data_IF_206195952088
#
_entry.id   IF_206195952088
#
_cell.length_a   1.000
_cell.length_b   1.000
_cell.length_c   1.000
_cell.angle_alpha   90.00
_cell.angle_beta   90.00
_cell.angle_gamma   90.00
#
_symmetry.space_group_name_H-M   'P 1'
#
loop_
_entity.id
_entity.type
_entity.pdbx_description
1 polymer ?
#
# COMPACT_ATOMS: atom_id res chain seq x y z
N UNK A 1 -13.16 -5.76 -7.95
CA UNK A 1 -12.68 -5.71 -6.37
C UNK A 1 -12.36 -7.14 -5.84
N UNK A 2 -13.38 -8.39 -6.34
CA UNK A 2 -12.97 -9.66 -5.86
C UNK A 2 -11.77 -10.62 -5.52
N UNK A 3 -10.88 -9.55 -5.99
CA UNK A 3 -9.29 -11.13 -6.20
C UNK A 3 -8.18 -10.20 -5.35
N UNK A 4 -8.54 -8.90 -4.49
CA UNK A 4 -7.59 -8.81 -3.70
C UNK A 4 -7.40 -9.57 -2.33
N UNK A 5 -6.46 -9.88 -1.70
CA UNK A 5 -5.66 -10.60 -0.58
C UNK A 5 -6.34 -9.91 0.62
N UNK A 6 -6.82 -10.98 1.64
CA UNK A 6 -6.78 -9.63 3.20
C UNK A 6 -5.71 -8.86 3.32
N UNK A 7 -4.90 -8.89 3.06
CA UNK A 7 -3.35 -8.35 3.42
C UNK A 7 -3.59 -6.98 2.00
N UNK A 8 -3.77 -7.15 0.98
CA UNK A 8 -3.66 -6.24 -0.68
C UNK A 8 -4.97 -5.13 0.26
N UNK A 9 -5.95 -5.92 0.64
CA UNK A 9 -7.23 -5.02 1.38
C UNK A 9 -6.76 -4.27 2.41
N UNK A 10 -6.49 -4.99 3.15
CA UNK A 10 -5.66 -3.79 4.25
C UNK A 10 -4.93 -2.56 3.99
N UNK A 11 -3.91 -3.11 3.23
CA UNK A 11 -2.71 -2.10 3.12
C UNK A 11 -3.88 -0.92 1.80
N UNK A 12 -4.78 -1.69 1.34
CA UNK A 12 -5.11 -0.02 0.31
C UNK A 12 -6.20 0.63 1.20
N UNK A 13 -6.66 -0.06 2.09
CA UNK A 13 -7.18 0.48 3.50
C UNK A 13 -6.87 1.21 4.19
N UNK A 14 -5.54 1.18 4.29
CA UNK A 14 -4.48 2.01 4.91
C UNK A 14 -3.84 3.24 3.71
N UNK A 15 -4.08 3.06 2.65
CA UNK A 15 -3.60 4.33 1.82
C UNK A 15 -4.53 5.26 2.00
N UNK A 16 -5.98 4.81 1.56
CA UNK A 16 -7.07 5.91 1.45
C UNK A 16 -7.59 6.39 2.74
N UNK A 17 -7.09 5.92 4.00
CA UNK A 17 -7.36 6.67 5.24
C UNK A 17 -6.23 7.50 5.67
N UNK A 18 -4.83 6.70 4.86
CA UNK A 18 -3.75 8.53 4.96
C UNK A 18 -4.17 9.40 4.07
N UNK A 19 -4.41 9.23 2.74
CA UNK A 19 -4.62 10.22 2.36
C UNK A 19 -5.68 10.62 2.67
N UNK A 20 -7.42 10.57 3.12
CA UNK A 20 -8.66 10.94 3.65
C UNK A 20 -7.78 11.86 5.12
N UNK A 21 -6.63 11.42 5.86
CA UNK A 21 -6.41 12.45 6.70
C UNK A 21 -5.79 13.77 7.01
N UNK A 22 -4.17 12.92 5.85
CA UNK A 22 -3.08 13.79 5.92
C UNK A 22 -2.86 14.74 4.55
N UNK A 23 -3.97 13.93 3.36
CA UNK A 23 -3.68 14.41 2.11
C UNK A 23 -2.36 13.77 1.43
N UNK A 24 -1.87 12.96 1.27
CA UNK A 24 -0.97 12.20 1.26
C UNK A 24 -1.13 10.48 1.30
N UNK A 25 -0.34 9.76 0.20
CA UNK A 25 -0.20 8.55 0.31
C UNK A 25 0.90 7.90 1.48
N UNK A 26 0.38 7.01 2.11
CA UNK A 26 1.52 6.66 3.13
C UNK A 26 2.73 5.76 2.71
N UNK A 27 4.04 6.40 2.68
CA UNK A 27 5.51 5.44 2.20
C UNK A 27 5.19 4.27 2.66
N UNK A 28 6.43 3.32 2.09
CA UNK A 28 6.43 1.87 2.04
C UNK A 28 6.83 1.60 3.84
N UNK A 29 7.87 2.53 4.20
CA UNK A 29 7.94 2.62 5.26
C UNK A 29 7.03 2.52 6.57
N UNK A 30 6.42 3.54 6.39
CA UNK A 30 5.25 3.58 7.53
C UNK A 30 4.19 2.69 7.09
N UNK A 31 3.77 2.12 6.32
CA UNK A 31 2.91 0.70 5.69
C UNK A 31 3.67 -0.50 6.40
N UNK A 32 5.32 -0.83 6.24
CA UNK A 32 5.89 -1.63 6.40
C UNK A 32 5.58 -1.57 8.75
N UNK A 33 5.92 -0.20 9.17
CA UNK A 33 5.67 0.02 10.76
C UNK A 33 4.17 -0.20 10.71
N UNK A 34 2.68 0.11 10.23
CA UNK A 34 1.51 -0.03 10.26
C UNK A 34 1.28 -1.54 10.43
N UNK A 35 1.36 -2.13 9.25
CA UNK A 35 0.83 -3.79 9.32
C UNK A 35 1.97 -4.41 10.16
N UNK A 36 3.11 -4.07 10.65
CA UNK A 36 4.20 -5.27 11.01
C UNK A 36 4.67 -6.17 10.41
N UNK A 37 5.11 -5.56 8.38
CA UNK A 37 5.82 -5.94 8.05
C UNK A 37 7.32 -6.29 8.85
N UNK A 38 8.20 -7.31 8.51
CA UNK A 38 10.01 -6.95 8.25
C UNK A 38 10.46 -6.23 8.06
N UNK A 39 10.09 -5.69 6.71
CA UNK A 39 10.86 -4.45 5.92
C UNK A 39 9.98 -3.80 5.13
N UNK A 40 10.51 -2.51 4.53
CA UNK A 40 9.49 -1.50 3.44
C UNK A 40 9.38 -2.56 2.02
N UNK A 41 10.75 -3.26 1.82
CA UNK A 41 10.27 -4.30 0.51
C UNK A 41 9.11 -5.10 0.59
N UNK A 42 8.86 -5.81 1.74
CA UNK A 42 7.83 -6.67 1.72
C UNK A 42 6.44 -5.69 1.45
N UNK A 43 6.29 -4.66 2.15
CA UNK A 43 5.51 -4.27 1.64
C UNK A 43 5.10 -3.57 -0.03
N UNK A 44 6.80 -3.15 -0.38
CA UNK A 44 6.63 -2.59 -1.72
C UNK A 44 6.65 -3.75 -2.81
N UNK A 45 6.61 -5.17 -2.65
CA UNK A 45 5.73 -6.62 -3.39
C UNK A 45 4.16 -6.43 -3.29
N UNK A 46 3.98 -5.94 -1.67
CA UNK A 46 2.38 -5.99 -2.10
C UNK A 46 1.79 -4.69 -2.61
N UNK A 47 2.44 -3.89 -3.11
CA UNK A 47 2.13 -2.49 -3.74
C UNK A 47 2.25 -2.69 -5.21
N UNK A 48 3.32 -3.50 -5.61
CA UNK A 48 3.49 -3.67 -6.86
C UNK A 48 2.07 -4.79 -7.55
N UNK A 49 1.74 -5.41 -6.74
CA UNK A 49 0.78 -6.36 -6.65
C UNK A 49 -0.46 -5.63 -6.91
N UNK A 50 -1.09 -4.92 -6.45
CA UNK A 50 -1.91 -3.79 -6.02
C UNK A 50 -2.01 -2.95 -7.61
N UNK A 51 -1.16 -2.91 -7.89
CA UNK A 51 -0.67 -2.02 -9.63
C UNK A 51 -0.77 -2.85 -10.55
N UNK A 52 -0.34 -3.94 -10.48
CA UNK A 52 -0.65 -4.75 -11.43
C UNK A 52 -2.13 -5.20 -11.55
N UNK A 53 -2.87 -5.08 -10.55
CA UNK A 53 -4.31 -5.44 -10.82
C UNK A 53 -5.33 -4.09 -11.04
N UNK A 54 -4.77 -2.74 -11.52
CA UNK A 54 -5.19 -1.46 -11.45
C UNK A 54 -5.66 -1.26 -10.38
N UNK A 55 -5.97 -1.89 -9.28
CA UNK A 55 -6.65 -0.90 -7.94
C UNK A 55 -5.51 0.41 -7.43
N UNK A 56 -3.70 0.69 -7.61
CA UNK A 56 -3.36 1.69 -7.40
C UNK A 56 -2.55 2.31 -8.35
N UNK A 57 -2.04 3.47 -8.31
CA UNK A 57 -0.74 3.73 -9.67
C UNK A 57 0.70 3.89 -8.62
N UNK A 58 1.28 3.61 -9.52
CA UNK A 58 2.87 3.08 -8.31
C UNK A 58 3.70 4.81 -9.17
N UNK A 59 3.84 5.93 -8.63
CA UNK A 59 4.52 6.60 -9.09
C UNK A 59 6.45 6.63 -9.23
N UNK A 60 7.03 6.24 -10.25
CA UNK A 60 8.34 6.08 -9.68
C UNK A 60 9.33 7.55 -8.70
N UNK A 61 9.77 7.24 -8.04
CA UNK A 61 10.35 8.10 -6.77
C UNK A 61 12.05 8.84 -7.94
N UNK A 62 11.86 10.03 -7.67
CA UNK A 62 13.18 10.37 -8.46
C UNK A 62 14.03 10.54 -7.08
#
# INVERSE_FOLDING_TARGET
MSDLTPRQTEILRLIQRAIAETGMPPTRAEIAQELGFKSANAAEEHLRALARKGVIALMPGT
#
